data_IF_609813657512
#
_entry.id   IF_609813657512
#
_cell.length_a   1.000
_cell.length_b   1.000
_cell.length_c   1.000
_cell.angle_alpha   90.00
_cell.angle_beta   90.00
_cell.angle_gamma   90.00
#
_symmetry.space_group_name_H-M   'P 1'
#
loop_
_entity.id
_entity.type
_entity.pdbx_description
1 polymer ?
#
# COMPACT_ATOMS: atom_id res chain seq x y z
N UNK A 1 5.37 7.98 23.94
CA UNK A 1 6.60 8.29 22.85
C UNK A 1 6.17 8.18 21.15
N UNK A 2 5.71 9.47 20.57
CA UNK A 2 4.97 8.90 19.45
C UNK A 2 5.81 7.91 18.26
N UNK A 3 6.19 6.74 18.12
CA UNK A 3 7.01 6.24 17.16
C UNK A 3 6.81 6.01 15.60
N UNK A 4 7.27 7.14 15.09
CA UNK A 4 7.01 7.39 13.61
C UNK A 4 7.84 6.18 12.80
N UNK A 5 8.84 5.85 13.02
CA UNK A 5 9.50 4.97 12.67
C UNK A 5 8.68 3.94 12.51
N UNK A 6 8.27 3.30 14.05
CA UNK A 6 7.68 1.90 13.19
C UNK A 6 6.21 2.06 12.87
N UNK A 7 5.43 2.99 12.87
CA UNK A 7 4.52 3.19 12.38
C UNK A 7 4.37 3.17 10.96
N UNK A 8 6.03 4.05 10.02
CA UNK A 8 6.03 4.04 8.97
C UNK A 8 6.39 3.08 8.53
N UNK A 9 7.12 1.83 9.12
CA UNK A 9 7.25 0.58 8.49
C UNK A 9 5.79 -0.58 8.39
N UNK A 10 4.86 -0.22 9.38
CA UNK A 10 3.91 -0.82 9.18
C UNK A 10 3.09 -0.55 8.20
N UNK A 11 3.07 1.07 7.56
CA UNK A 11 2.22 1.15 6.30
C UNK A 11 2.81 0.75 4.96
N UNK A 12 4.46 0.44 5.19
CA UNK A 12 5.46 0.21 4.22
C UNK A 12 4.68 -1.25 3.75
N UNK A 13 4.94 -2.20 5.19
CA UNK A 13 4.46 -3.41 5.29
C UNK A 13 3.28 -3.95 4.22
N UNK A 14 2.35 -3.11 4.47
CA UNK A 14 0.77 -2.98 4.13
C UNK A 14 0.87 -2.97 2.63
N UNK A 15 1.87 -1.54 1.98
CA UNK A 15 1.64 -1.58 1.02
C UNK A 15 2.12 -2.58 -0.04
N UNK A 16 3.44 -3.25 0.46
CA UNK A 16 4.12 -4.39 0.21
C UNK A 16 2.81 -5.57 -0.25
N UNK A 17 2.21 -6.18 1.02
CA UNK A 17 0.84 -6.87 0.77
C UNK A 17 -0.30 -6.62 -0.36
N UNK A 18 -0.33 -5.12 -0.24
CA UNK A 18 -1.38 -4.64 -1.04
C UNK A 18 -0.74 -4.96 -3.06
N UNK A 19 0.69 -4.47 -2.59
CA UNK A 19 1.19 -5.42 -4.39
C UNK A 19 0.96 -6.61 -4.27
N UNK A 20 1.15 -7.01 -3.53
CA UNK A 20 1.22 -8.73 -4.16
C UNK A 20 -0.15 -8.99 -4.05
N UNK A 21 -1.19 -8.19 -3.30
CA UNK A 21 -2.66 -8.45 -3.78
C UNK A 21 -2.81 -8.39 -5.48
N UNK A 22 -2.47 -6.93 -5.82
CA UNK A 22 -2.91 -6.61 -6.82
C UNK A 22 -2.33 -7.44 -7.91
N UNK A 23 -1.21 -7.98 -7.91
CA UNK A 23 -0.17 -9.14 -9.23
C UNK A 23 -1.55 -10.29 -8.95
N UNK A 24 -1.75 -10.71 -7.86
CA UNK A 24 -2.77 -12.31 -7.92
C UNK A 24 -4.00 -11.84 -8.26
N UNK A 25 -4.63 -10.26 -8.42
CA UNK A 25 -6.06 -9.91 -8.76
C UNK A 25 -6.06 -9.70 -10.25
N UNK A 26 -4.56 -9.21 -11.00
CA UNK A 26 -4.46 -9.44 -11.94
C UNK A 26 -3.75 -10.54 -13.11
N UNK A 27 -3.37 -11.57 -12.09
CA UNK A 27 -3.30 -12.85 -12.83
C UNK A 27 -4.68 -13.96 -13.17
N UNK A 28 -6.02 -13.57 -12.00
CA UNK A 28 -6.88 -13.78 -12.41
C UNK A 28 -7.61 -14.31 -13.81
N UNK A 29 -7.89 -15.45 -13.70
CA UNK A 29 -7.79 -16.33 -15.37
C UNK A 29 -9.52 -15.56 -15.72
N UNK A 30 -9.74 -15.65 -17.37
CA UNK A 30 -11.40 -15.67 -17.72
C UNK A 30 -10.94 -14.13 -18.18
N UNK A 31 -12.09 -13.26 -19.01
CA UNK A 31 -12.83 -12.35 -19.34
C UNK A 31 -13.05 -11.69 -18.16
N UNK A 32 -12.89 -10.21 -17.84
CA UNK A 32 -13.42 -9.53 -16.95
C UNK A 32 -14.65 -8.43 -17.74
N UNK A 33 -15.97 -9.23 -17.80
CA UNK A 33 -17.06 -8.71 -18.50
C UNK A 33 -17.96 -7.74 -17.64
N UNK A 34 -17.89 -7.82 -16.66
CA UNK A 34 -18.36 -6.82 -15.59
C UNK A 34 -18.00 -5.54 -14.81
N UNK A 35 -16.43 -5.41 -15.11
CA UNK A 35 -15.39 -4.67 -14.78
C UNK A 35 -15.22 -4.83 -13.67
N UNK A 36 -15.72 -5.69 -12.34
CA UNK A 36 -15.69 -5.73 -11.10
C UNK A 36 -13.86 -6.21 -11.49
N UNK A 37 -13.24 -6.85 -11.36
CA UNK A 37 -11.86 -6.79 -11.33
C UNK A 37 -11.48 -5.52 -11.84
N UNK A 38 -11.36 -5.28 -12.75
CA UNK A 38 -10.72 -3.61 -13.11
C UNK A 38 -10.83 -3.13 -11.89
N UNK A 39 -12.33 -2.96 -11.52
CA UNK A 39 -12.42 -2.30 -10.05
C UNK A 39 -11.82 -2.24 -8.54
N UNK A 40 -12.05 -3.92 -8.71
CA UNK A 40 -10.97 -4.03 -7.18
C UNK A 40 -9.32 -3.85 -7.55
N UNK A 41 -8.94 -4.00 -8.88
CA UNK A 41 -7.50 -3.70 -8.98
C UNK A 41 -7.30 -1.77 -8.47
N UNK A 42 -8.16 -1.26 -9.20
CA UNK A 42 -8.15 0.41 -9.10
C UNK A 42 -8.05 0.21 -7.27
N UNK A 43 -9.36 -0.27 -7.07
CA UNK A 43 -9.26 -0.09 -4.99
C UNK A 43 -7.99 -0.31 -4.51
N UNK A 44 -7.35 -1.44 -5.04
CA UNK A 44 -6.18 -1.85 -3.93
C UNK A 44 -4.94 -1.01 -4.55
N UNK A 45 -4.28 -0.37 -6.14
CA UNK A 45 -3.86 0.76 -6.70
C UNK A 45 -3.77 1.77 -5.07
N UNK A 46 -5.60 2.43 -5.36
CA UNK A 46 -5.58 3.76 -4.62
C UNK A 46 -4.81 2.96 -2.86
N UNK A 47 -5.16 1.88 -2.24
CA UNK A 47 -4.70 1.55 -1.02
C UNK A 47 -3.20 1.57 -0.81
N UNK A 48 -2.74 1.21 -1.66
CA UNK A 48 -1.52 1.17 -2.06
C UNK A 48 -0.33 2.37 -2.10
N UNK A 49 -1.00 3.26 -2.87
CA UNK A 49 -0.19 4.67 -2.71
C UNK A 49 -0.58 5.29 -1.68
N UNK A 50 -1.70 5.48 -0.69
CA UNK A 50 -1.91 5.63 0.17
C UNK A 50 -1.18 5.35 1.09
N UNK A 51 -0.81 3.89 1.42
CA UNK A 51 -0.24 3.27 2.54
C UNK A 51 1.81 3.59 2.31
N UNK A 52 1.92 3.33 0.97
CA UNK A 52 3.33 3.95 0.97
C UNK A 52 3.73 5.41 0.66
N UNK A 53 2.73 6.36 0.12
CA UNK A 53 3.19 7.64 0.56
C UNK A 53 3.17 7.90 1.99
N UNK A 54 2.44 7.63 2.96
CA UNK A 54 2.07 7.36 4.14
C UNK A 54 3.11 7.43 4.95
N UNK A 55 3.56 6.14 4.58
CA UNK A 55 4.85 4.90 5.20
C UNK A 55 5.69 6.29 5.12
N UNK A 56 6.54 6.84 4.20
CA UNK A 56 7.35 7.30 3.77
C UNK A 56 7.30 8.86 4.39
N UNK A 57 6.02 9.40 4.70
CA UNK A 57 6.38 10.57 5.16
C UNK A 57 6.73 10.35 6.61
N UNK A 58 6.34 9.10 7.53
CA UNK A 58 6.61 9.06 8.42
C UNK A 58 8.03 8.64 8.80
N UNK A 59 8.11 7.78 8.37
CA UNK A 59 9.37 7.38 8.14
C UNK A 59 10.72 8.66 8.33
N UNK A 60 10.60 9.29 7.16
CA UNK A 60 11.31 10.90 7.08
C UNK A 60 11.03 11.78 8.59
N UNK A 61 9.84 11.57 8.94
CA UNK A 61 9.29 12.30 10.01
C UNK A 61 10.26 11.69 11.65
N UNK A 62 10.45 10.55 11.64
CA UNK A 62 11.23 9.71 12.11
C UNK A 62 12.30 10.14 12.46
N UNK A 63 13.09 9.83 11.37
CA UNK A 63 14.49 10.29 11.09
C UNK A 63 14.90 11.95 11.14
N UNK A 64 13.95 12.48 11.11
CA UNK A 64 14.30 14.05 11.58
C UNK A 64 14.02 14.49 13.26
N UNK A 65 13.46 13.45 13.71
CA UNK A 65 12.81 13.33 15.44
C UNK A 65 14.04 13.10 16.29
N UNK A 66 14.98 11.91 15.71
CA UNK A 66 15.86 10.98 15.90
C UNK A 66 17.15 11.72 15.95
N UNK A 67 17.51 12.58 15.48
CA UNK A 67 18.65 13.50 15.27
C UNK A 67 18.92 14.71 16.43
#
# INVERSE_FOLDING_TARGET
MKNYAAWGLEYLKEAEALKCRIRQVQAESGPDVTGQRAQRIHLLCDMYLECMVTGRILQRRGDALEQ
#
